data_IF_070060128015
#
_entry.id   IF_070060128015
#
_cell.length_a   1.000
_cell.length_b   1.000
_cell.length_c   1.000
_cell.angle_alpha   90.00
_cell.angle_beta   90.00
_cell.angle_gamma   90.00
#
_symmetry.space_group_name_H-M   'P 1'
#
loop_
_entity.id
_entity.type
_entity.pdbx_description
1 polymer ?
#
# COMPACT_ATOMS: atom_id res chain seq x y z
N UNK A 1 -19.71 -20.39 -69.03
CA UNK A 1 -18.53 -20.29 -68.89
C UNK A 1 -17.82 -19.10 -68.29
N UNK A 2 -17.81 -18.20 -67.06
CA UNK A 2 -17.22 -17.37 -66.36
C UNK A 2 -17.32 -17.53 -64.94
N UNK A 3 -16.66 -18.07 -64.12
CA UNK A 3 -16.70 -18.05 -63.20
C UNK A 3 -15.66 -16.70 -62.51
N UNK A 4 -16.13 -15.54 -61.81
CA UNK A 4 -15.38 -14.81 -62.13
C UNK A 4 -15.47 -14.67 -60.17
N UNK A 5 -14.01 -15.28 -59.50
CA UNK A 5 -13.60 -14.75 -58.30
C UNK A 5 -14.06 -13.72 -57.18
N UNK A 6 -14.88 -13.82 -56.42
CA UNK A 6 -15.61 -13.69 -55.17
C UNK A 6 -14.53 -13.76 -53.87
N UNK A 7 -13.31 -13.93 -54.02
CA UNK A 7 -12.70 -14.41 -52.93
C UNK A 7 -11.39 -13.64 -52.31
N UNK A 8 -11.23 -12.44 -52.69
CA UNK A 8 -10.19 -11.38 -52.30
C UNK A 8 -10.26 -10.65 -51.48
N UNK A 9 -11.81 -10.32 -51.10
CA UNK A 9 -11.96 -8.77 -50.02
C UNK A 9 -12.56 -9.40 -48.65
N UNK A 10 -12.22 -10.69 -48.76
CA UNK A 10 -12.61 -11.37 -46.80
C UNK A 10 -11.48 -11.06 -46.36
N UNK A 11 -10.41 -11.54 -46.67
CA UNK A 11 -9.31 -12.18 -45.72
C UNK A 11 -8.47 -11.04 -45.32
N UNK A 12 -9.00 -9.85 -46.27
CA UNK A 12 -7.88 -8.44 -45.56
C UNK A 12 -8.16 -7.56 -44.30
N UNK A 13 -9.37 -8.13 -44.04
CA UNK A 13 -10.50 -7.51 -42.51
C UNK A 13 -10.49 -8.40 -42.07
N UNK A 14 -10.13 -9.53 -41.99
CA UNK A 14 -9.85 -9.93 -40.72
C UNK A 14 -8.60 -9.89 -39.98
N UNK A 15 -7.06 -10.58 -40.66
CA UNK A 15 -5.98 -9.82 -40.66
C UNK A 15 -6.02 -8.61 -40.23
N UNK A 16 -6.40 -7.74 -40.08
CA UNK A 16 -6.52 -6.07 -39.91
C UNK A 16 -7.34 -5.77 -38.61
N UNK A 17 -8.33 -6.29 -38.28
CA UNK A 17 -9.21 -6.38 -36.97
C UNK A 17 -8.00 -7.22 -35.82
N UNK A 18 -7.08 -8.63 -36.07
CA UNK A 18 -6.33 -9.05 -35.29
C UNK A 18 -5.40 -8.28 -35.34
N UNK A 19 -4.66 -7.70 -36.23
CA UNK A 19 -3.24 -7.49 -36.08
C UNK A 19 -3.34 -5.55 -35.13
N UNK A 20 -4.78 -5.29 -35.41
CA UNK A 20 -5.21 -3.85 -34.99
C UNK A 20 -4.97 -4.57 -32.93
N UNK A 21 -6.11 -5.21 -32.77
CA UNK A 21 -6.31 -6.40 -31.74
C UNK A 21 -4.91 -6.89 -31.04
N UNK A 22 -3.94 -7.15 -31.59
CA UNK A 22 -2.60 -7.35 -31.37
C UNK A 22 -1.59 -6.27 -30.90
N UNK A 23 -1.78 -5.11 -32.22
CA UNK A 23 -0.83 -3.51 -31.91
C UNK A 23 -1.84 -3.08 -30.21
N UNK A 24 -3.28 -3.33 -30.27
CA UNK A 24 -3.71 -2.97 -29.04
C UNK A 24 -3.15 -3.47 -27.64
N UNK A 25 -3.17 -4.84 -28.00
CA UNK A 25 -2.58 -5.21 -26.78
C UNK A 25 -0.79 -5.16 -26.32
N UNK A 26 0.20 -4.60 -27.45
CA UNK A 26 1.16 -4.43 -27.26
C UNK A 26 1.64 -2.93 -27.49
N UNK A 27 0.62 -1.81 -28.02
CA UNK A 27 0.87 -0.70 -27.49
C UNK A 27 -0.30 -0.21 -26.45
N UNK A 28 -0.31 -0.85 -25.29
CA UNK A 28 -1.08 -0.36 -24.00
C UNK A 28 0.06 1.28 -24.29
N UNK A 29 -0.89 1.97 -24.77
CA UNK A 29 0.22 3.24 -24.29
C UNK A 29 0.27 3.79 -23.36
N UNK A 30 1.73 3.55 -22.69
CA UNK A 30 1.73 3.25 -21.03
C UNK A 30 1.62 5.17 -20.62
N UNK A 31 0.22 5.47 -20.81
CA UNK A 31 -0.03 6.53 -19.92
C UNK A 31 -0.11 6.20 -18.66
N UNK A 32 1.25 6.73 -17.62
CA UNK A 32 0.55 6.28 -16.61
C UNK A 32 -0.20 7.04 -15.30
N UNK A 33 -0.89 8.19 -15.90
CA UNK A 33 -1.77 9.09 -15.69
C UNK A 33 -2.78 8.52 -15.72
N UNK A 34 -3.99 8.26 -15.34
CA UNK A 34 -5.36 8.28 -16.16
C UNK A 34 -5.86 9.46 -16.72
N UNK A 35 -6.12 9.52 -17.80
CA UNK A 35 -6.50 10.67 -18.86
C UNK A 35 -7.92 11.12 -18.76
N UNK A 36 -8.59 10.71 -18.16
CA UNK A 36 -10.02 10.97 -17.54
C UNK A 36 -9.54 11.83 -15.62
N UNK A 37 -8.81 11.47 -15.11
CA UNK A 37 -7.92 11.88 -13.75
C UNK A 37 -6.83 11.79 -13.72
N UNK A 38 -5.79 12.65 -14.20
CA UNK A 38 -3.96 13.56 -14.07
C UNK A 38 -3.50 12.75 -13.01
N UNK A 39 -4.56 12.92 -11.65
CA UNK A 39 -4.05 13.19 -10.39
C UNK A 39 -3.84 11.66 -10.12
N UNK A 40 -4.50 10.43 -10.52
CA UNK A 40 -4.50 9.13 -10.55
C UNK A 40 -3.63 8.46 -11.39
N UNK A 41 -3.24 7.57 -10.81
CA UNK A 41 -2.03 6.40 -11.89
C UNK A 41 -3.40 5.52 -12.64
N UNK A 42 -3.37 4.94 -13.66
CA UNK A 42 -4.04 3.86 -14.54
C UNK A 42 -4.42 2.70 -13.68
N UNK A 43 -5.40 2.19 -13.74
CA UNK A 43 -5.56 0.56 -13.18
C UNK A 43 -4.41 -0.15 -13.33
N UNK A 44 -4.25 -0.36 -14.83
CA UNK A 44 -3.94 -1.11 -15.73
C UNK A 44 -2.40 -1.72 -14.85
N UNK A 45 -1.58 0.33 -14.75
CA UNK A 45 -0.79 0.19 -14.84
C UNK A 45 -0.27 -0.04 -13.16
N UNK A 46 -1.26 0.30 -11.80
CA UNK A 46 -0.92 -0.24 -10.48
C UNK A 46 -1.57 -1.87 -10.35
N UNK A 47 -2.42 -2.77 -11.25
CA UNK A 47 -1.89 -3.82 -11.05
C UNK A 47 -1.60 -4.82 -11.54
N UNK A 48 -0.08 -4.29 -12.38
CA UNK A 48 1.16 -4.56 -12.39
C UNK A 48 2.17 -4.28 -11.41
N UNK A 49 2.19 -3.29 -11.16
CA UNK A 49 3.32 -2.74 -9.75
C UNK A 49 2.65 -2.76 -8.79
N UNK A 50 1.78 -3.39 -8.09
CA UNK A 50 1.06 -3.53 -7.39
C UNK A 50 1.51 -4.98 -6.66
N UNK A 51 0.87 -5.10 -4.89
CA UNK A 51 0.58 -6.33 -4.49
C UNK A 51 -0.07 -7.20 -5.45
N UNK A 52 0.19 -8.39 -5.45
CA UNK A 52 -1.44 -9.18 -5.88
C UNK A 52 -0.87 -10.47 -5.76
N UNK A 53 -1.58 -11.72 -4.84
CA UNK A 53 -1.57 -12.64 -4.21
C UNK A 53 -1.14 -13.45 -5.24
N UNK A 54 -1.52 -13.94 -6.22
CA UNK A 54 -1.18 -14.56 -7.46
C UNK A 54 0.05 -14.40 -7.96
N UNK A 55 0.46 -12.72 -8.34
CA UNK A 55 2.04 -12.93 -8.47
C UNK A 55 3.40 -12.94 -7.83
N UNK A 56 2.26 -13.04 -6.28
CA UNK A 56 3.97 -13.26 -4.97
C UNK A 56 3.64 -14.60 -5.33
N UNK A 57 2.70 -15.49 -4.68
CA UNK A 57 3.06 -16.56 -4.71
C UNK A 57 2.96 -17.53 -5.75
N UNK A 58 2.35 -17.24 -6.97
CA UNK A 58 2.38 -18.39 -8.11
C UNK A 58 4.09 -17.44 -9.16
N UNK A 59 4.13 -16.66 -9.06
CA UNK A 59 5.19 -16.14 -10.05
C UNK A 59 6.31 -15.55 -9.13
N UNK A 60 6.44 -16.30 -7.71
CA UNK A 60 7.73 -16.32 -6.95
C UNK A 60 7.96 -14.24 -6.95
N UNK A 61 7.56 -13.76 -7.09
CA UNK A 61 7.49 -11.58 -6.86
C UNK A 61 7.57 -11.49 -5.76
N UNK A 62 8.50 -11.89 -4.45
CA UNK A 62 8.49 -11.41 -3.34
C UNK A 62 8.93 -10.12 -3.46
N UNK A 63 9.75 -9.39 -4.18
CA UNK A 63 9.85 -8.26 -4.06
C UNK A 63 8.95 -7.16 -4.12
N UNK A 64 7.87 -7.29 -4.67
CA UNK A 64 6.94 -6.65 -4.61
C UNK A 64 5.99 -6.05 -2.88
N UNK A 65 6.52 -7.38 -2.54
CA UNK A 65 5.96 -6.82 -0.71
C UNK A 65 6.85 -5.97 -0.04
N UNK A 66 7.98 -5.39 -0.71
CA UNK A 66 8.72 -4.08 -0.14
C UNK A 66 8.61 -3.27 -1.38
N UNK A 67 8.68 -3.12 -2.78
CA UNK A 67 8.59 -2.11 -3.64
C UNK A 67 7.03 -1.35 -3.33
N UNK A 68 6.25 -2.22 -3.42
CA UNK A 68 4.70 -2.01 -3.40
C UNK A 68 4.32 -1.31 -2.44
N UNK A 69 5.43 -0.88 -0.86
CA UNK A 69 4.53 -0.12 0.19
C UNK A 69 5.04 1.30 -0.47
N UNK A 70 6.26 1.45 -1.06
CA UNK A 70 6.76 3.12 -1.69
C UNK A 70 5.75 3.58 -2.84
N UNK A 71 5.02 2.56 -3.38
CA UNK A 71 3.70 2.89 -4.45
C UNK A 71 2.66 3.39 -3.63
N UNK A 72 1.98 4.68 -4.78
CA UNK A 72 0.64 5.32 -3.95
C UNK A 72 0.19 5.26 -5.46
N UNK A 73 -1.32 4.89 -5.10
CA UNK A 73 -1.98 5.11 -6.36
C UNK A 73 -2.54 6.58 -7.06
N UNK A 74 -2.60 7.64 -5.99
CA UNK A 74 -2.59 8.94 -6.73
C UNK A 74 -1.66 10.08 -5.82
N UNK A 75 -1.52 10.92 -6.14
CA UNK A 75 -0.44 12.29 -5.62
C UNK A 75 -0.97 12.57 -4.24
N UNK A 76 -2.51 12.84 -4.12
CA UNK A 76 -3.16 13.17 -2.97
C UNK A 76 -2.73 12.00 -1.45
N UNK A 77 -2.62 11.02 -2.26
CA UNK A 77 -2.09 9.71 -0.75
C UNK A 77 -0.64 10.21 -0.53
N UNK A 78 0.04 10.53 -1.56
CA UNK A 78 1.31 11.01 -0.91
C UNK A 78 1.82 11.75 -0.05
N UNK A 79 0.71 12.85 -0.51
CA UNK A 79 1.03 14.09 0.47
C UNK A 79 0.55 14.09 1.58
N UNK A 80 -1.08 13.22 2.06
CA UNK A 80 -1.07 12.98 3.01
C UNK A 80 -0.67 12.37 4.21
N UNK A 81 -0.16 10.55 3.16
CA UNK A 81 0.87 10.14 3.87
C UNK A 81 2.14 10.90 4.23
N UNK A 82 2.51 11.51 3.54
CA UNK A 82 4.04 12.30 3.81
C UNK A 82 3.50 12.98 5.21
N UNK A 83 2.42 13.91 5.49
CA UNK A 83 2.28 14.71 6.17
C UNK A 83 1.88 13.89 7.23
N UNK A 84 1.18 12.64 7.45
CA UNK A 84 1.06 11.93 8.82
C UNK A 84 2.17 11.22 8.85
N UNK A 85 3.17 10.99 8.48
CA UNK A 85 4.69 10.08 8.70
C UNK A 85 5.34 11.36 9.33
N UNK A 86 4.87 12.38 8.92
CA UNK A 86 6.28 13.39 9.39
C UNK A 86 5.39 14.13 11.11
N UNK A 87 4.29 13.72 11.11
CA UNK A 87 3.55 14.08 12.26
C UNK A 87 3.70 12.83 13.39
N UNK A 88 3.43 11.70 13.26
CA UNK A 88 3.48 10.53 14.24
C UNK A 88 5.37 9.64 14.13
N UNK A 89 5.96 9.59 12.65
CA UNK A 89 7.01 9.31 11.96
C UNK A 89 8.36 10.22 13.24
N UNK A 90 7.96 11.42 13.08
CA UNK A 90 8.86 12.56 14.15
C UNK A 90 8.56 12.30 15.57
N UNK A 91 7.77 11.61 16.05
CA UNK A 91 7.01 11.65 17.38
C UNK A 91 7.81 10.03 18.14
N UNK A 92 7.80 8.86 17.05
CA UNK A 92 8.85 8.15 17.21
C UNK A 92 9.96 8.17 17.37
N UNK A 93 10.62 8.50 16.22
CA UNK A 93 11.81 9.01 16.13
C UNK A 93 12.14 9.74 17.15
N UNK A 94 12.14 10.47 17.75
CA UNK A 94 12.48 11.34 18.79
C UNK A 94 12.07 10.29 20.11
N UNK A 95 11.56 9.53 20.22
CA UNK A 95 11.37 8.82 21.94
C UNK A 95 12.31 7.71 21.32
N UNK A 96 11.80 7.03 20.29
CA UNK A 96 12.80 6.00 20.46
C UNK A 96 14.55 5.75 19.60
N UNK A 97 14.61 6.64 18.68
CA UNK A 97 15.67 6.89 18.01
C UNK A 97 15.46 6.68 16.55
N UNK A 98 16.19 6.69 15.88
CA UNK A 98 16.11 6.55 13.83
C UNK A 98 16.67 5.22 13.51
N UNK A 99 17.27 4.56 14.52
CA UNK A 99 17.09 3.14 14.56
C UNK A 99 16.28 2.14 14.30
N UNK A 100 15.51 2.51 15.39
CA UNK A 100 14.63 1.70 16.18
C UNK A 100 13.22 1.58 15.29
N UNK A 101 12.81 3.37 14.98
CA UNK A 101 12.12 3.93 13.58
C UNK A 101 12.10 3.11 12.82
N UNK A 102 13.20 3.00 11.89
CA UNK A 102 13.56 2.27 10.99
C UNK A 102 12.96 0.95 10.65
N UNK A 103 13.38 0.14 11.93
CA UNK A 103 12.99 -1.32 12.17
C UNK A 103 11.37 -2.02 12.45
N UNK A 104 11.04 -0.56 13.14
CA UNK A 104 9.45 -0.77 13.45
C UNK A 104 8.70 -0.61 11.93
N UNK A 105 9.80 0.03 10.85
CA UNK A 105 9.11 0.07 9.21
C UNK A 105 9.11 -1.10 8.87
N UNK A 106 9.81 -1.74 9.36
CA UNK A 106 10.16 -2.63 8.14
C UNK A 106 10.11 -4.03 8.82
N UNK A 107 9.34 -4.51 10.29
CA UNK A 107 8.79 -5.15 10.94
C UNK A 107 7.47 -5.05 10.33
N UNK A 108 6.53 -3.53 10.25
CA UNK A 108 5.45 -3.48 9.93
C UNK A 108 5.09 -3.73 8.21
N UNK A 109 5.64 -3.59 7.33
CA UNK A 109 6.04 -3.63 5.99
C UNK A 109 5.48 -5.21 6.01
N UNK A 110 6.74 -6.09 6.53
CA UNK A 110 6.67 -7.09 6.64
C UNK A 110 5.71 -8.13 6.97
N UNK A 111 5.06 -7.85 8.26
CA UNK A 111 4.09 -8.44 8.88
C UNK A 111 2.37 -7.85 8.25
N UNK A 112 2.74 -6.79 7.52
CA UNK A 112 1.34 -6.42 6.72
C UNK A 112 1.40 -6.66 5.58
N UNK A 113 2.07 -6.70 4.95
CA UNK A 113 1.98 -6.90 3.32
C UNK A 113 2.08 -8.64 3.51
N UNK A 114 2.49 -9.59 4.32
CA UNK A 114 2.44 -10.73 4.27
C UNK A 114 0.98 -11.29 4.66
N UNK A 115 0.47 -10.60 5.34
CA UNK A 115 -0.77 -10.72 6.50
C UNK A 115 -2.05 -10.34 4.79
N UNK A 116 -1.78 -9.39 4.20
CA UNK A 116 -2.12 -8.64 2.83
C UNK A 116 -2.16 -9.92 2.05
N UNK A 117 -0.93 -10.40 1.54
CA UNK A 117 -1.07 -11.68 0.82
C UNK A 117 -1.60 -12.63 1.32
N UNK A 118 -2.00 -13.16 2.46
CA UNK A 118 -2.67 -14.29 2.73
C UNK A 118 -4.15 -13.97 2.53
N UNK A 119 -4.63 -12.98 3.07
CA UNK A 119 -6.04 -12.62 2.83
C UNK A 119 -6.86 -12.53 1.90
N UNK A 120 -6.08 -11.60 1.03
CA UNK A 120 -6.82 -11.06 -0.59
C UNK A 120 -6.66 -11.84 -1.13
N UNK A 121 -7.85 -11.71 -2.04
CA UNK A 121 -7.86 -12.62 -3.23
C UNK A 121 -7.54 -12.73 -4.64
N UNK A 122 -7.30 -13.39 -5.01
CA UNK A 122 -5.70 -13.61 -5.74
C UNK A 122 -5.59 -12.20 -7.17
N UNK A 123 -6.66 -12.15 -7.42
CA UNK A 123 -6.65 -10.62 -8.26
C UNK A 123 -6.28 -9.48 -7.45
N UNK A 124 -6.98 -9.26 -5.95
CA UNK A 124 -6.76 -8.09 -5.41
C UNK A 124 -5.53 -7.12 -5.71
N UNK A 125 -5.47 -6.09 -5.82
CA UNK A 125 -4.23 -5.34 -5.88
C UNK A 125 -4.13 -4.27 -4.67
N UNK A 126 -3.32 -4.26 -4.04
CA UNK A 126 -2.89 -2.90 -2.87
C UNK A 126 -1.29 -3.14 -2.86
N UNK A 127 -1.01 -1.53 -2.68
CA UNK A 127 0.00 -0.78 -2.22
C UNK A 127 -0.43 0.22 -1.27
N UNK A 128 0.90 1.40 -0.87
CA UNK A 128 1.14 2.02 -0.13
C UNK A 128 1.60 2.00 1.32
N UNK A 129 2.14 2.84 2.08
CA UNK A 129 2.39 3.13 3.29
C UNK A 129 1.52 2.85 4.35
N UNK A 130 0.33 2.46 4.04
CA UNK A 130 -0.63 2.11 5.32
C UNK A 130 -0.37 0.94 6.56
N UNK A 131 0.49 -0.05 5.77
CA UNK A 131 1.06 -1.31 7.02
C UNK A 131 2.23 -0.43 7.90
N UNK A 132 3.27 0.73 7.54
CA UNK A 132 3.92 1.43 8.13
C UNK A 132 3.00 1.94 9.13
N UNK A 133 2.14 2.96 8.58
CA UNK A 133 1.27 4.24 9.20
C UNK A 133 0.86 3.04 10.89
N UNK A 134 0.29 1.89 10.26
CA UNK A 134 -0.06 1.39 11.53
C UNK A 134 0.22 0.75 12.54
N UNK A 135 1.80 0.32 11.78
CA UNK A 135 2.84 -0.58 13.12
C UNK A 135 2.80 0.93 13.83
N UNK A 136 3.28 2.07 13.15
CA UNK A 136 3.33 3.17 14.19
C UNK A 136 2.16 3.12 14.95
N UNK A 137 0.94 3.44 14.91
CA UNK A 137 0.03 3.28 16.03
C UNK A 137 -0.04 1.84 17.11
N UNK A 138 -0.06 1.13 16.14
CA UNK A 138 0.24 0.10 16.75
C UNK A 138 1.15 -0.08 18.09
N UNK A 139 2.37 0.48 17.67
CA UNK A 139 3.44 0.88 18.34
C UNK A 139 3.03 2.29 19.88
N UNK A 140 2.62 3.28 19.49
CA UNK A 140 1.71 4.13 20.37
C UNK A 140 0.80 3.84 21.43
N UNK A 141 0.02 2.79 20.45
CA UNK A 141 -1.15 1.77 21.69
C UNK A 141 -0.71 0.88 22.68
N UNK A 142 0.47 0.51 22.04
CA UNK A 142 1.18 -0.57 23.24
C UNK A 142 1.87 0.78 24.45
N UNK A 143 2.96 1.69 23.88
CA UNK A 143 3.08 2.84 24.68
C UNK A 143 2.10 3.40 25.97
N UNK A 144 0.86 3.63 25.05
CA UNK A 144 -0.19 3.77 26.32
C UNK A 144 -0.63 3.09 27.25
N UNK A 145 -0.71 1.78 26.91
CA UNK A 145 -1.37 0.73 27.56
C UNK A 145 -0.11 0.46 28.46
N UNK A 146 1.49 0.75 28.56
CA UNK A 146 2.34 0.07 29.27
C UNK A 146 2.69 1.06 30.07
N UNK A 147 2.73 2.61 29.74
CA UNK A 147 3.25 3.48 30.67
C UNK A 147 1.86 4.39 31.26
N UNK A 148 0.70 4.28 30.67
CA UNK A 148 -0.46 4.93 31.10
C UNK A 148 -0.58 6.02 32.52
N UNK A 149 -0.10 5.12 33.59
CA UNK A 149 0.08 5.73 34.82
C UNK A 149 1.20 6.88 34.70
N UNK A 150 2.48 7.01 34.00
CA UNK A 150 3.49 7.94 33.62
C UNK A 150 3.30 8.94 32.64
N UNK A 151 2.10 9.11 31.81
CA UNK A 151 1.85 9.98 30.91
C UNK A 151 0.94 10.87 31.83
N UNK A 152 1.95 12.09 31.56
CA UNK A 152 1.59 13.69 32.33
C UNK A 152 0.99 14.58 31.37
N UNK A 153 0.33 14.40 29.98
CA UNK A 153 -0.48 15.00 29.23
C UNK A 153 -1.72 13.96 28.63
N UNK A 154 -2.08 13.17 29.56
CA UNK A 154 -3.20 12.28 28.77
C UNK A 154 -4.12 12.85 27.80
N UNK A 155 -4.58 13.88 27.71
CA UNK A 155 -5.17 13.91 26.60
C UNK A 155 -4.76 14.36 25.53
N UNK A 156 -3.69 14.89 25.57
CA UNK A 156 -3.14 15.08 24.10
C UNK A 156 -1.99 14.00 23.40
N UNK A 157 -2.11 12.98 24.20
CA UNK A 157 -1.38 11.58 23.77
C UNK A 157 -2.61 10.97 23.21
N UNK A 158 -4.01 10.71 24.17
CA UNK A 158 -4.97 10.26 23.41
C UNK A 158 -5.61 11.03 22.35
N UNK A 159 -5.52 12.31 21.97
CA UNK A 159 -5.81 12.93 21.10
C UNK A 159 -4.93 12.37 19.69
N UNK A 160 -3.47 12.86 19.82
CA UNK A 160 -2.61 12.19 19.15
C UNK A 160 -3.20 10.72 18.66
N UNK A 161 -3.23 9.79 19.39
CA UNK A 161 -3.28 8.64 18.62
C UNK A 161 -5.19 8.80 18.24
N UNK A 162 -6.18 8.93 18.67
CA UNK A 162 -7.50 9.02 18.12
C UNK A 162 -7.11 9.50 16.47
N UNK A 163 -6.52 10.83 16.33
CA UNK A 163 -6.22 11.29 15.01
C UNK A 163 -5.36 10.58 14.00
N UNK A 164 -4.35 9.73 14.67
CA UNK A 164 -3.82 9.06 13.89
C UNK A 164 -4.74 7.95 13.04
N UNK A 165 -5.55 7.18 14.62
CA UNK A 165 -6.34 5.67 13.95
C UNK A 165 -7.29 6.53 12.51
N UNK A 166 -7.91 7.43 12.75
CA UNK A 166 -9.01 8.05 11.96
C UNK A 166 -8.84 8.44 11.14
N UNK A 167 -7.76 9.01 10.72
CA UNK A 167 -6.38 9.20 9.71
C UNK A 167 -6.05 8.35 8.87
N UNK A 168 -5.94 7.48 9.39
CA UNK A 168 -5.96 5.99 8.92
C UNK A 168 -6.64 5.35 8.09
N UNK A 169 -7.39 5.37 8.80
CA UNK A 169 -9.16 4.44 8.61
C UNK A 169 -9.27 5.30 7.39
N UNK A 170 -9.75 6.40 7.36
CA UNK A 170 -10.31 7.44 6.42
C UNK A 170 -9.32 7.30 5.15
N UNK A 171 -7.73 7.22 5.24
CA UNK A 171 -7.44 7.21 4.15
C UNK A 171 -7.03 5.84 3.09
N UNK A 172 -7.62 4.82 4.43
CA UNK A 172 -7.81 3.00 3.58
C UNK A 172 -9.10 3.23 2.85
N UNK A 173 -10.30 4.49 3.36
CA UNK A 173 -11.70 4.21 2.88
C UNK A 173 -11.61 5.03 1.97
N UNK A 174 -11.37 6.27 1.79
CA UNK A 174 -11.40 7.44 0.62
C UNK A 174 -10.30 6.64 -0.78
N UNK A 175 -8.94 5.80 -0.38
CA UNK A 175 -8.33 5.94 -1.51
C UNK A 175 -8.53 4.38 -1.75
N UNK A 176 -8.58 4.05 -3.05
CA UNK A 176 -8.79 2.86 -3.81
C UNK A 176 -7.24 2.23 -3.76
N UNK A 177 -7.12 1.08 -3.79
CA UNK A 177 -5.64 0.61 -3.85
C UNK A 177 -4.68 0.99 -2.64
N UNK A 178 -4.87 1.50 -1.34
CA UNK A 178 -4.38 2.12 -0.23
C UNK A 178 -3.79 1.23 0.77
N UNK A 179 -4.05 -0.48 0.42
CA UNK A 179 -3.62 -1.06 1.81
C UNK A 179 -4.87 -1.80 2.05
N UNK A 180 -5.25 -2.88 2.98
CA UNK A 180 -6.54 -3.42 3.15
C UNK A 180 -6.36 -3.30 4.46
N UNK A 181 -7.66 -3.90 5.26
CA UNK A 181 -7.69 -3.55 6.65
C UNK A 181 -6.99 -4.74 7.20
N UNK A 182 -7.00 -6.01 6.72
CA UNK A 182 -5.78 -7.15 7.39
C UNK A 182 -4.65 -7.00 7.18
N UNK A 183 -4.14 -6.39 6.07
CA UNK A 183 -2.40 -6.15 6.10
C UNK A 183 -2.59 -4.97 7.03
N UNK A 184 -2.98 -3.84 7.40
CA UNK A 184 -2.94 -2.84 8.29
C UNK A 184 -3.33 -3.54 9.69
N UNK A 185 -4.18 -4.64 10.27
CA UNK A 185 -3.90 -5.17 11.77
C UNK A 185 -2.52 -5.99 11.65
N UNK A 186 -1.74 -6.48 10.69
CA UNK A 186 -0.74 -6.78 10.41
C UNK A 186 0.55 -5.82 10.98
N UNK A 187 0.29 -4.74 10.05
CA UNK A 187 0.95 -3.89 10.98
C UNK A 187 1.02 -3.57 12.83
N UNK A 188 -0.52 -3.26 12.85
CA UNK A 188 -0.55 -2.57 13.79
C UNK A 188 0.20 -3.93 14.89
N UNK A 189 -0.35 -5.29 14.68
CA UNK A 189 0.68 -6.26 16.03
C UNK A 189 1.67 -6.26 15.66
N UNK A 190 2.64 -6.19 14.71
CA UNK A 190 4.15 -5.45 14.51
C UNK A 190 4.38 -4.41 15.33
N UNK A 191 3.20 -3.39 15.53
CA UNK A 191 3.96 -2.09 16.63
C UNK A 191 3.79 -2.67 17.89
N UNK A 192 2.75 -3.53 17.59
CA UNK A 192 2.61 -3.56 19.49
C UNK A 192 3.57 -4.85 20.05
N UNK A 193 4.15 -5.73 19.14
CA UNK A 193 4.73 -6.28 19.58
C UNK A 193 6.45 -6.31 19.51
N UNK A 194 6.83 -4.90 19.18
CA UNK A 194 8.43 -4.06 18.84
C UNK A 194 8.45 -4.57 20.22
N UNK A 195 8.25 -3.54 21.12
CA UNK A 195 8.80 -3.42 22.98
C UNK A 195 8.78 -4.63 22.83
N UNK A 196 8.93 -5.63 23.54
CA UNK A 196 8.45 -6.73 23.82
C UNK A 196 9.45 -7.71 23.29
N UNK A 197 10.05 -7.25 22.19
CA UNK A 197 10.70 -8.00 21.27
C UNK A 197 12.28 -7.44 21.39
N UNK A 198 12.41 -6.01 21.79
CA UNK A 198 13.88 -5.36 21.97
C UNK A 198 13.78 -4.80 23.12
N UNK A 199 12.84 -5.16 24.16
CA UNK A 199 12.89 -4.53 25.50
C UNK A 199 13.40 -3.00 25.32
N UNK A 200 12.26 -1.95 24.42
CA UNK A 200 12.73 -0.87 24.87
C UNK A 200 12.03 -0.32 25.35
N UNK A 201 12.93 0.39 27.08
CA UNK A 201 12.52 1.24 27.81
C UNK A 201 12.46 2.43 27.44
N UNK A 202 12.75 3.10 26.15
CA UNK A 202 13.02 4.52 25.88
C UNK A 202 11.75 5.41 25.67
N UNK A 203 10.42 5.34 27.17
CA UNK A 203 9.41 5.67 26.45
C UNK A 203 9.67 7.14 26.91
N UNK A 204 9.86 8.48 26.84
CA UNK A 204 10.01 9.82 27.16
C UNK A 204 8.63 10.45 26.73
N UNK A 205 7.49 10.22 27.71
CA UNK A 205 6.26 11.15 27.51
C UNK A 205 6.48 12.23 28.23
#
# INVERSE_FOLDING_TARGET
MSFRTRASNNFNNDYSHDSNLLINKYTTNIIFFNFSSPLFINEDVLKKIGINRFAVSNNYQYYKLVTATFLHSNIWNVLINTYYLMNIGTIIEKNYGKAEYIIIMILSVACGNLLTCATSKCLDVQMGISPILSGCIGLFLQDIIVHYYELIDKLSIFGNFIFSFLSLYLMISIFSYNGNVLGNVGGILAGVSYPYIFKSDNFHG
#
